data_IF_348938573034
#
_entry.id   IF_348938573034
#
_cell.length_a   1.000
_cell.length_b   1.000
_cell.length_c   1.000
_cell.angle_alpha   90.00
_cell.angle_beta   90.00
_cell.angle_gamma   90.00
#
_symmetry.space_group_name_H-M   'P 1'
#
loop_
_entity.id
_entity.type
_entity.pdbx_description
1 polymer ?
#
# COMPACT_ATOMS: atom_id res chain seq x y z
N UNK A 1 18.15 -8.19 -27.62
CA UNK A 1 17.30 -7.31 -26.74
C UNK A 1 18.40 -6.45 -25.68
N UNK A 2 18.58 -5.87 -26.15
CA UNK A 2 20.03 -4.89 -24.96
C UNK A 2 19.53 -4.66 -23.43
N UNK A 3 20.30 -5.18 -22.52
CA UNK A 3 19.94 -4.36 -21.43
C UNK A 3 19.34 -2.67 -21.18
N UNK A 4 20.51 -2.37 -22.33
CA UNK A 4 19.75 -0.62 -22.29
C UNK A 4 18.85 -0.20 -22.54
N UNK A 5 17.85 -1.65 -22.73
CA UNK A 5 16.22 -0.84 -23.03
C UNK A 5 15.73 -1.04 -21.88
N UNK A 6 16.23 -1.83 -21.02
CA UNK A 6 15.74 -2.17 -19.45
C UNK A 6 16.22 -0.87 -18.65
N UNK A 7 17.21 -0.55 -18.62
CA UNK A 7 18.17 0.48 -18.25
C UNK A 7 16.70 1.56 -18.38
N UNK A 8 16.47 1.58 -19.41
CA UNK A 8 15.38 3.15 -19.90
C UNK A 8 14.00 2.98 -18.87
N UNK A 9 13.54 1.95 -19.08
CA UNK A 9 11.97 1.48 -18.03
C UNK A 9 12.13 1.75 -16.86
N UNK A 10 13.13 1.33 -15.76
CA UNK A 10 13.81 2.47 -14.47
C UNK A 10 13.27 3.98 -14.28
N UNK A 11 13.56 4.48 -15.47
CA UNK A 11 13.77 6.24 -15.39
C UNK A 11 12.59 6.59 -14.83
N UNK A 12 10.91 6.32 -15.55
CA UNK A 12 9.88 7.09 -14.96
C UNK A 12 9.42 5.98 -13.91
N UNK A 13 9.86 5.17 -13.44
CA UNK A 13 9.48 4.82 -12.01
C UNK A 13 9.65 5.74 -10.87
N UNK A 14 11.14 6.59 -11.13
CA UNK A 14 11.22 6.67 -9.82
C UNK A 14 10.17 8.24 -9.67
N UNK A 15 10.30 9.06 -10.79
CA UNK A 15 9.43 10.11 -10.81
C UNK A 15 7.73 9.91 -10.66
N UNK A 16 7.55 8.76 -10.78
CA UNK A 16 6.09 8.40 -10.65
C UNK A 16 5.67 8.03 -8.95
N UNK A 17 6.90 6.90 -8.57
CA UNK A 17 7.34 7.26 -6.95
C UNK A 17 6.82 8.59 -6.19
N UNK A 18 7.90 9.36 -6.56
CA UNK A 18 7.69 10.80 -6.00
C UNK A 18 6.28 11.87 -5.85
N UNK A 19 5.73 11.52 -7.16
CA UNK A 19 4.64 12.12 -7.61
C UNK A 19 3.36 11.75 -6.54
N UNK A 20 3.58 10.61 -6.28
CA UNK A 20 2.31 9.58 -5.45
C UNK A 20 2.55 9.82 -4.07
N UNK A 21 4.03 10.28 -3.74
CA UNK A 21 4.37 10.60 -2.24
C UNK A 21 4.04 12.18 -2.26
N UNK A 22 3.44 12.93 -2.91
CA UNK A 22 3.19 14.36 -3.11
C UNK A 22 1.88 14.43 -3.15
N UNK A 23 1.17 13.56 -3.03
CA UNK A 23 -0.14 13.85 -2.95
C UNK A 23 -0.67 15.45 -2.24
N UNK A 24 -0.56 16.45 -2.59
CA UNK A 24 -0.80 17.90 -2.11
C UNK A 24 -2.45 17.96 -1.98
N UNK A 25 -2.69 17.28 -0.42
CA UNK A 25 -4.06 17.28 0.27
C UNK A 25 -4.31 18.38 0.69
N UNK A 26 -5.15 19.76 0.60
CA UNK A 26 -5.84 20.67 1.12
C UNK A 26 -5.64 19.86 2.35
N UNK A 27 -4.20 20.83 3.55
CA UNK A 27 -4.51 20.85 4.95
C UNK A 27 -5.20 21.53 5.60
N UNK A 28 -6.29 21.18 6.16
CA UNK A 28 -7.52 22.40 6.23
C UNK A 28 -6.59 22.81 7.39
N UNK A 29 -7.10 23.69 7.89
CA UNK A 29 -6.85 25.22 8.21
C UNK A 29 -6.81 24.94 10.11
N UNK A 30 -5.75 25.11 10.70
CA UNK A 30 -5.96 24.68 12.16
C UNK A 30 -7.24 25.48 12.95
N UNK A 31 -7.66 24.64 13.89
CA UNK A 31 -8.68 25.30 14.55
C UNK A 31 -8.95 26.79 15.04
N UNK A 32 -9.55 27.43 14.55
CA UNK A 32 -10.18 29.19 15.14
C UNK A 32 -9.61 29.18 16.62
N UNK A 33 -10.01 27.91 17.40
CA UNK A 33 -10.33 28.07 18.95
C UNK A 33 -8.90 26.98 18.91
N UNK A 34 -7.45 27.39 19.41
CA UNK A 34 -6.67 26.55 20.01
C UNK A 34 -6.58 26.60 21.93
N UNK A 35 -6.61 25.33 22.15
CA UNK A 35 -6.26 25.59 23.73
C UNK A 35 -5.27 26.19 24.33
N UNK A 36 -5.02 27.01 25.17
CA UNK A 36 -4.11 27.58 25.48
C UNK A 36 -3.23 26.87 26.43
N UNK A 37 -2.34 26.46 26.77
CA UNK A 37 -1.57 25.66 27.57
C UNK A 37 -1.86 26.65 28.93
N UNK A 38 -2.34 25.49 30.21
CA UNK A 38 -2.47 26.61 31.84
C UNK A 38 -0.91 26.66 32.31
N UNK A 39 -0.41 28.18 33.14
CA UNK A 39 0.27 28.43 33.29
C UNK A 39 0.35 27.77 34.64
N UNK A 40 1.81 26.98 34.56
CA UNK A 40 2.34 26.13 35.57
C UNK A 40 2.97 24.89 34.95
N UNK A 41 2.84 24.30 33.91
CA UNK A 41 3.28 22.63 33.49
C UNK A 41 4.51 23.18 32.40
N UNK A 42 4.90 22.27 32.70
CA UNK A 42 6.27 22.49 31.30
C UNK A 42 6.24 20.91 30.88
N UNK A 43 6.30 21.17 29.38
CA UNK A 43 5.82 20.19 27.88
C UNK A 43 5.30 21.04 26.72
N UNK A 44 5.35 19.79 25.75
CA UNK A 44 4.50 20.05 24.47
C UNK A 44 3.11 19.69 24.31
N UNK A 45 2.48 20.80 24.23
CA UNK A 45 1.31 21.13 24.40
C UNK A 45 0.71 20.99 22.62
N UNK A 46 0.20 20.22 21.94
CA UNK A 46 -0.37 20.70 20.60
C UNK A 46 -1.24 20.02 20.16
N UNK A 47 -2.43 20.53 20.68
CA UNK A 47 -4.12 19.75 20.40
C UNK A 47 -4.59 20.46 19.34
N UNK A 48 -4.53 19.46 18.14
CA UNK A 48 -5.39 19.61 16.79
C UNK A 48 -6.65 18.05 16.35
N UNK A 49 -7.33 18.61 15.73
CA UNK A 49 -8.91 18.09 15.26
C UNK A 49 -8.16 16.79 14.87
N UNK A 50 -8.20 15.51 15.16
CA UNK A 50 -7.85 14.29 14.50
C UNK A 50 -8.78 14.19 13.17
N UNK A 51 -8.31 14.07 11.99
CA UNK A 51 -8.95 15.23 10.81
C UNK A 51 -9.81 13.02 9.81
N UNK A 52 -9.12 11.93 10.60
CA UNK A 52 -9.66 10.77 10.37
C UNK A 52 -11.53 10.84 10.74
N UNK A 53 -11.52 10.93 12.00
CA UNK A 53 -12.11 10.61 12.80
C UNK A 53 -13.93 12.05 12.77
N UNK A 54 -13.40 13.11 11.67
CA UNK A 54 -14.74 14.48 11.31
C UNK A 54 -15.42 13.91 10.05
N UNK A 55 -16.75 13.38 10.67
CA UNK A 55 -17.61 13.41 9.64
C UNK A 55 -18.20 14.40 8.63
N UNK A 56 -17.67 15.62 8.36
CA UNK A 56 -17.70 16.94 7.83
C UNK A 56 -16.75 16.45 6.43
N UNK A 57 -15.70 16.07 6.34
CA UNK A 57 -14.79 15.86 5.47
C UNK A 57 -15.28 14.43 4.47
N UNK A 58 -15.83 15.31 3.27
CA UNK A 58 -16.14 14.48 2.38
C UNK A 58 -14.56 14.40 1.82
N UNK A 59 -14.72 12.80 1.54
CA UNK A 59 -13.27 12.42 0.65
C UNK A 59 -12.65 11.05 1.37
N UNK A 60 -11.77 10.71 0.76
CA UNK A 60 -11.23 9.50 1.23
C UNK A 60 -10.54 10.09 2.38
N UNK A 61 -10.60 9.17 3.77
CA UNK A 61 -9.71 9.42 4.88
C UNK A 61 -8.35 9.87 5.01
N UNK A 62 -7.44 10.60 5.17
CA UNK A 62 -6.06 11.00 5.11
C UNK A 62 -5.95 9.83 6.30
N UNK A 63 -4.67 8.51 5.77
CA UNK A 63 -4.10 8.00 6.39
C UNK A 63 -3.24 8.67 7.77
N UNK A 64 -3.43 8.19 9.33
CA UNK A 64 -2.21 8.63 9.85
C UNK A 64 -1.12 7.82 10.07
N UNK A 65 -0.63 8.70 10.83
CA UNK A 65 0.80 7.80 10.81
C UNK A 65 0.39 6.56 12.28
N UNK A 66 0.53 5.55 11.64
CA UNK A 66 0.33 4.44 12.88
C UNK A 66 -1.21 3.64 12.09
N UNK A 67 -1.87 4.19 11.14
CA UNK A 67 -2.82 3.25 10.09
C UNK A 67 -2.02 2.28 9.78
N UNK A 68 -3.35 1.22 9.67
CA UNK A 68 -3.22 0.18 8.73
C UNK A 68 -2.77 0.51 7.45
N UNK A 69 -1.62 -0.27 6.75
CA UNK A 69 -1.46 -0.01 5.57
C UNK A 69 -2.35 -0.37 4.12
N UNK A 70 -3.66 -1.34 4.36
CA UNK A 70 -4.79 -1.19 4.07
C UNK A 70 -5.60 -0.19 3.40
N UNK A 71 -5.76 0.87 3.94
CA UNK A 71 -6.09 2.41 3.64
C UNK A 71 -5.49 3.12 2.27
N UNK A 72 -3.60 2.78 2.49
CA UNK A 72 -2.97 3.16 1.47
C UNK A 72 -3.31 1.59 -0.01
N UNK A 73 -2.99 0.74 0.33
CA UNK A 73 -2.89 -0.32 -0.49
C UNK A 73 -4.04 -0.76 -1.23
N UNK A 74 -5.10 -0.77 -1.30
CA UNK A 74 -6.73 -0.62 -1.50
C UNK A 74 -7.78 0.33 -1.96
N UNK A 75 -6.98 1.98 -1.70
CA UNK A 75 -7.99 3.40 -1.94
C UNK A 75 -8.35 2.98 -3.49
N UNK A 76 -7.56 2.59 -4.36
CA UNK A 76 -8.09 2.69 -5.86
C UNK A 76 -8.94 1.20 -6.39
N UNK A 77 -9.21 0.54 -5.58
CA UNK A 77 -9.56 -1.02 -5.86
C UNK A 77 -10.97 -0.65 -6.29
N UNK A 78 -11.60 -0.20 -5.37
CA UNK A 78 -12.69 -0.46 -5.61
C UNK A 78 -13.80 0.57 -6.92
N UNK A 79 -12.53 1.59 -7.18
CA UNK A 79 -13.19 2.37 -8.32
C UNK A 79 -12.51 1.73 -9.66
N UNK A 80 -11.74 0.86 -9.66
CA UNK A 80 -11.14 0.29 -10.93
C UNK A 80 -11.56 -0.64 -11.57
N UNK A 81 -13.07 -1.00 -11.86
CA UNK A 81 -13.42 -2.02 -12.33
C UNK A 81 -13.17 -2.79 -13.40
N UNK A 82 -11.91 -2.38 -14.39
CA UNK A 82 -11.20 -2.90 -15.34
C UNK A 82 -10.39 -3.86 -14.80
N UNK A 83 -9.76 -3.75 -14.12
CA UNK A 83 -8.97 -4.14 -12.93
C UNK A 83 -9.27 -5.44 -12.78
N UNK A 84 -10.53 -5.98 -12.09
CA UNK A 84 -10.87 -7.27 -11.62
C UNK A 84 -10.33 -8.28 -12.40
N UNK A 85 -11.07 -8.15 -14.03
CA UNK A 85 -10.49 -9.51 -14.26
C UNK A 85 -9.19 -9.56 -14.58
N UNK A 86 -8.22 -8.92 -14.41
CA UNK A 86 -6.66 -8.95 -14.27
C UNK A 86 -6.25 -9.73 -13.21
N UNK A 87 -7.44 -9.20 -12.07
CA UNK A 87 -6.74 -9.71 -10.95
C UNK A 87 -7.25 -11.39 -10.71
N UNK A 88 -8.56 -11.23 -11.25
CA UNK A 88 -8.65 -12.83 -11.47
C UNK A 88 -7.96 -13.97 -12.51
N UNK A 89 -7.78 -13.44 -13.04
CA UNK A 89 -6.63 -13.91 -14.09
C UNK A 89 -5.58 -14.36 -13.53
N UNK A 90 -4.48 -13.55 -12.94
CA UNK A 90 -3.80 -13.32 -12.12
C UNK A 90 -3.16 -14.36 -11.25
N UNK A 91 -4.81 -14.80 -10.16
CA UNK A 91 -5.32 -15.66 -9.19
C UNK A 91 -5.40 -16.97 -9.83
N UNK A 92 -5.89 -17.06 -10.90
CA UNK A 92 -6.00 -18.27 -11.89
C UNK A 92 -4.76 -19.07 -11.95
N UNK A 93 -3.96 -17.90 -12.72
CA UNK A 93 -2.42 -18.50 -13.05
C UNK A 93 -1.62 -19.14 -12.16
N UNK A 94 -1.46 -18.24 -10.83
CA UNK A 94 -1.04 -18.56 -10.14
C UNK A 94 -1.54 -20.16 -9.26
N UNK A 95 -2.84 -20.39 -9.07
CA UNK A 95 -2.99 -20.89 -8.66
C UNK A 95 -2.81 -22.52 -9.54
N UNK A 96 -3.26 -22.41 -11.10
CA UNK A 96 -3.04 -23.22 -11.88
C UNK A 96 -1.09 -23.51 -12.21
N UNK A 97 -0.47 -22.50 -11.79
CA UNK A 97 0.72 -22.87 -11.84
C UNK A 97 1.48 -24.03 -10.48
N UNK A 98 0.31 -23.83 -9.17
CA UNK A 98 0.85 -24.17 -7.58
C UNK A 98 0.21 -26.15 -8.38
N UNK A 99 -1.20 -25.64 -8.46
CA UNK A 99 -1.86 -26.91 -8.85
C UNK A 99 -0.76 -28.19 -9.91
N UNK A 100 -0.52 -27.49 -11.17
CA UNK A 100 0.64 -27.89 -11.72
C UNK A 100 2.10 -28.60 -11.54
N UNK A 101 2.51 -27.42 -10.39
CA UNK A 101 3.56 -27.94 -9.57
C UNK A 101 3.10 -29.54 -8.84
N UNK A 102 2.20 -29.45 -7.68
CA UNK A 102 1.48 -29.99 -6.65
C UNK A 102 1.62 -31.86 -7.96
N UNK A 103 0.62 -31.49 -8.90
CA UNK A 103 0.96 -32.80 -9.23
C UNK A 103 1.64 -33.47 -10.05
N UNK A 104 2.95 -32.23 -10.63
CA UNK A 104 3.88 -32.52 -11.07
C UNK A 104 5.33 -33.46 -9.95
N UNK A 105 4.93 -32.64 -8.84
CA UNK A 105 5.70 -33.41 -7.45
C UNK A 105 5.19 -35.06 -7.45
N UNK A 106 4.03 -35.09 -7.47
CA UNK A 106 3.37 -36.15 -7.44
C UNK A 106 3.74 -37.50 -8.33
N UNK A 107 4.42 -37.31 -9.75
CA UNK A 107 4.78 -38.36 -10.49
C UNK A 107 5.95 -38.03 -10.77
N UNK A 108 7.06 -36.77 -10.39
CA UNK A 108 8.29 -37.14 -10.40
C UNK A 108 8.83 -37.95 -8.98
N UNK A 109 9.35 -39.17 -9.06
CA UNK A 109 10.59 -39.99 -8.30
C UNK A 109 11.22 -38.64 -7.14
N UNK A 110 10.73 -38.02 -6.43
CA UNK A 110 12.25 -37.51 -5.82
C UNK A 110 13.00 -38.33 -4.61
N UNK A 111 13.76 -38.52 -5.52
CA UNK A 111 15.15 -39.25 -4.61
C UNK A 111 16.12 -38.36 -3.49
N UNK A 112 15.13 -38.71 -2.26
CA UNK A 112 15.90 -37.77 -1.40
C UNK A 112 17.02 -38.36 -0.47
N UNK A 113 18.46 -38.03 -0.80
CA UNK A 113 19.34 -38.99 -0.16
C UNK A 113 19.37 -38.49 1.29
N UNK A 114 18.90 -39.16 1.84
CA UNK A 114 18.89 -39.16 3.85
C UNK A 114 19.81 -39.69 3.97
N UNK A 115 21.13 -39.83 3.79
CA UNK A 115 22.42 -40.07 4.42
C UNK A 115 22.65 -39.37 5.30
N UNK A 116 22.23 -38.37 5.53
CA UNK A 116 22.30 -37.30 7.09
C UNK A 116 21.60 -37.03 8.04
N UNK A 117 20.31 -37.32 7.89
CA UNK A 117 19.09 -37.16 8.36
C UNK A 117 19.03 -38.19 9.76
#
# INVERSE_FOLDING_TARGET
MSLLRAANLIKPIRSQLAARLASTTIVPESSKIQLQKPAGEQGFFSYGRNFSRNPYITGVPKPLPGDTPKTFLLRRIGHAYEVYPLILLSIALVIGMILTAYYSFTKIEIWIDKSKI
#
